data_IF_981495949504
#
_entry.id   IF_981495949504
#
_cell.length_a   1.000
_cell.length_b   1.000
_cell.length_c   1.000
_cell.angle_alpha   90.00
_cell.angle_beta   90.00
_cell.angle_gamma   90.00
#
_symmetry.space_group_name_H-M   'P 1'
#
loop_
_entity.id
_entity.type
_entity.pdbx_description
1 polymer ?
#
# COMPACT_ATOMS: atom_id res chain seq x y z
N UNK A 1 1.76 14.37 6.76
CA UNK A 1 1.60 13.21 5.61
C UNK A 1 1.00 11.99 6.60
N UNK A 2 0.21 11.23 5.97
CA UNK A 2 0.02 9.64 6.43
C UNK A 2 0.14 8.96 5.44
N UNK A 3 0.42 7.69 5.42
CA UNK A 3 0.01 6.12 4.78
C UNK A 3 -0.08 4.88 5.36
N UNK A 4 -0.82 4.34 4.44
CA UNK A 4 -1.61 2.93 5.11
C UNK A 4 -1.17 1.92 3.67
N UNK A 5 -0.32 1.23 3.30
CA UNK A 5 -0.79 0.36 2.03
C UNK A 5 -2.00 -0.21 1.90
N UNK A 6 -2.60 -0.87 0.82
CA UNK A 6 -3.46 -1.65 0.89
C UNK A 6 -4.83 -0.95 1.38
N UNK A 7 -6.27 -1.69 1.89
CA UNK A 7 -7.56 -0.98 1.78
C UNK A 7 -7.47 -0.33 2.98
N UNK A 8 -6.99 1.14 3.58
CA UNK A 8 -6.93 1.84 4.93
C UNK A 8 -7.79 2.86 5.02
N UNK A 9 -8.80 2.59 4.55
CA UNK A 9 -9.80 4.17 4.33
C UNK A 9 -10.38 4.62 5.79
N UNK A 10 -10.38 3.34 6.51
CA UNK A 10 -11.07 3.66 7.76
C UNK A 10 -10.63 4.74 8.45
N UNK A 11 -8.87 4.60 8.89
CA UNK A 11 -8.24 5.17 9.18
C UNK A 11 -7.92 7.14 8.38
N UNK A 12 -8.82 7.22 7.80
CA UNK A 12 -8.76 8.79 7.36
C UNK A 12 -9.25 9.71 9.17
N UNK A 13 -9.99 9.37 9.50
CA UNK A 13 -10.43 10.23 10.84
C UNK A 13 -8.98 10.13 11.64
N UNK A 14 -8.12 9.43 12.03
CA UNK A 14 -6.84 8.99 12.52
C UNK A 14 -5.87 10.20 11.98
N UNK A 15 -5.85 9.99 10.56
CA UNK A 15 -4.95 11.04 9.68
C UNK A 15 -5.20 12.55 9.93
N UNK A 16 -6.57 12.58 10.03
CA UNK A 16 -7.13 13.77 10.17
C UNK A 16 -6.64 14.09 11.51
N UNK A 17 -7.14 13.57 12.56
CA UNK A 17 -6.52 13.77 13.99
C UNK A 17 -5.30 14.22 14.19
N UNK A 18 -4.22 13.76 13.36
CA UNK A 18 -3.22 13.53 13.61
C UNK A 18 -2.34 15.23 12.97
N UNK A 19 -3.20 15.76 12.18
CA UNK A 19 -2.91 16.88 11.17
C UNK A 19 -1.93 16.29 9.87
N UNK A 20 -2.07 15.68 9.85
CA UNK A 20 -1.93 15.29 8.18
C UNK A 20 -2.35 16.15 7.03
N UNK A 21 -1.44 16.35 6.22
CA UNK A 21 -2.24 17.66 5.09
C UNK A 21 -2.92 16.53 3.79
N UNK A 22 -2.13 15.37 3.89
CA UNK A 22 -2.68 14.13 3.33
C UNK A 22 -2.21 12.75 3.71
N UNK A 23 -3.67 12.14 2.94
CA UNK A 23 -3.74 10.22 3.30
C UNK A 23 -3.57 9.84 1.84
N UNK A 24 -2.72 8.64 2.50
CA UNK A 24 -2.41 7.91 0.90
C UNK A 24 -2.46 6.31 1.15
N UNK A 25 -3.56 5.77 0.50
CA UNK A 25 -3.88 4.34 0.77
C UNK A 25 -4.67 4.21 -0.53
N UNK A 26 -5.52 3.07 -0.78
CA UNK A 26 -5.88 2.39 -1.61
C UNK A 26 -7.28 1.96 -1.40
N UNK A 27 -8.21 1.09 -2.47
CA UNK A 27 -9.61 0.87 -1.63
C UNK A 27 -10.79 1.91 -1.54
N UNK A 28 -10.32 3.03 -1.75
CA UNK A 28 -11.33 4.36 -1.46
C UNK A 28 -12.74 4.08 -2.05
N UNK A 29 -13.62 3.53 -1.01
CA UNK A 29 -14.96 3.85 -1.08
C UNK A 29 -15.52 5.45 -1.75
N UNK A 30 -16.56 5.63 -2.44
CA UNK A 30 -17.06 6.92 -2.94
C UNK A 30 -17.60 7.88 -1.46
N UNK A 31 -18.46 7.29 -0.67
CA UNK A 31 -18.38 8.27 0.39
C UNK A 31 -17.08 8.24 1.54
N UNK A 32 -16.46 7.28 1.94
CA UNK A 32 -15.56 7.31 2.39
C UNK A 32 -13.94 8.57 1.31
N UNK A 33 -14.06 9.07 0.39
CA UNK A 33 -13.77 9.46 -0.86
C UNK A 33 -14.51 11.45 -0.33
N UNK A 34 -15.94 10.91 -0.28
CA UNK A 34 -16.60 12.81 0.08
C UNK A 34 -15.83 13.31 1.61
N UNK A 35 -15.89 12.19 2.29
CA UNK A 35 -15.76 12.09 3.47
C UNK A 35 -14.67 12.82 4.34
N UNK A 36 -13.56 13.21 3.04
CA UNK A 36 -12.32 14.22 3.05
C UNK A 36 -11.89 14.93 2.53
N UNK A 37 -13.50 15.20 2.17
CA UNK A 37 -13.35 16.85 1.37
C UNK A 37 -13.36 17.69 1.97
N UNK A 38 -12.12 19.02 1.77
CA UNK A 38 -12.22 20.13 2.32
C UNK A 38 -11.53 19.93 4.08
N UNK A 39 -10.81 18.39 4.11
CA UNK A 39 -10.76 18.47 5.56
C UNK A 39 -8.94 17.94 5.56
N UNK A 40 -9.06 16.93 4.02
CA UNK A 40 -7.86 15.73 4.12
C UNK A 40 -7.36 15.89 2.97
N UNK A 41 -6.13 16.13 2.03
CA UNK A 41 -5.98 15.50 0.79
C UNK A 41 -6.16 13.83 0.84
N UNK A 42 -7.23 13.23 0.18
CA UNK A 42 -7.30 11.97 0.61
C UNK A 42 -6.91 11.26 -1.49
N UNK A 43 -5.80 10.33 -0.87
CA UNK A 43 -4.99 9.87 -2.10
C UNK A 43 -5.73 8.07 -2.30
N UNK A 44 -6.07 7.83 -3.14
CA UNK A 44 -6.22 6.43 -3.37
C UNK A 44 -4.70 6.13 -4.95
N UNK A 45 -3.83 5.15 -4.37
CA UNK A 45 -2.78 5.01 -5.07
C UNK A 45 -2.77 3.57 -5.14
N UNK A 46 -3.75 3.07 -4.90
CA UNK A 46 -4.30 1.51 -5.69
C UNK A 46 -3.22 0.11 -4.53
N UNK A 47 -4.14 -0.71 -4.74
CA UNK A 47 -4.10 -1.44 -3.74
C UNK A 47 -2.84 -2.55 -3.92
N UNK A 48 -2.72 -2.71 -5.42
CA UNK A 48 -1.45 -3.71 -5.60
C UNK A 48 0.00 -2.73 -5.79
N UNK A 49 0.06 -1.39 -6.38
CA UNK A 49 0.58 -1.00 -6.25
C UNK A 49 1.52 -0.09 -4.90
N UNK A 50 0.87 0.27 -3.91
CA UNK A 50 1.18 -0.02 -2.88
C UNK A 50 1.74 -0.96 -1.80
N UNK A 51 1.40 -2.25 -2.56
CA UNK A 51 2.00 -3.25 -1.45
C UNK A 51 2.67 -3.72 -1.91
N UNK A 52 3.14 -3.77 -3.11
CA UNK A 52 4.49 -4.64 -4.27
C UNK A 52 5.40 -4.43 -4.02
N UNK A 53 5.83 -3.44 -3.33
CA UNK A 53 7.54 -3.12 -2.85
C UNK A 53 7.80 -4.14 -1.45
N UNK A 54 6.34 -4.40 -0.83
CA UNK A 54 6.56 -5.26 0.56
C UNK A 54 7.04 -6.79 0.24
N UNK A 55 7.27 -6.97 -0.84
CA UNK A 55 7.69 -8.30 -1.50
C UNK A 55 9.17 -8.33 -1.18
N UNK A 56 9.58 -7.40 -2.15
CA UNK A 56 11.45 -7.13 -2.14
C UNK A 56 11.84 -6.42 -0.86
N UNK A 57 11.18 -6.20 0.31
CA UNK A 57 11.73 -5.72 1.34
C UNK A 57 11.86 -7.03 1.94
N UNK A 58 10.90 -8.11 1.56
CA UNK A 58 10.82 -9.31 2.70
C UNK A 58 11.54 -10.06 2.49
N UNK A 59 11.89 -10.13 0.74
CA UNK A 59 13.20 -11.29 0.44
C UNK A 59 14.19 -10.66 0.96
N UNK A 60 14.72 -9.77 0.65
CA UNK A 60 15.71 -9.27 1.21
C UNK A 60 15.91 -9.33 2.58
N UNK A 61 15.01 -9.17 3.36
CA UNK A 61 15.00 -9.46 5.33
C UNK A 61 15.57 -11.09 5.24
N UNK A 62 14.74 -11.87 4.52
CA UNK A 62 14.81 -13.46 4.20
C UNK A 62 16.20 -13.54 4.28
N UNK A 63 16.43 -13.33 2.73
CA UNK A 63 18.23 -13.45 2.56
C UNK A 63 19.40 -13.44 4.13
N UNK A 64 19.18 -12.06 4.66
CA UNK A 64 19.92 -11.48 5.64
C UNK A 64 19.77 -12.52 6.55
N UNK A 65 18.81 -12.36 6.89
CA UNK A 65 18.23 -13.71 8.53
C UNK A 65 19.01 -15.64 8.53
N UNK A 66 18.62 -15.59 6.97
CA UNK A 66 18.97 -17.27 6.20
C UNK A 66 20.71 -17.34 5.61
N UNK A 67 21.13 -16.07 5.48
CA UNK A 67 22.57 -16.32 4.98
C UNK A 67 23.58 -17.48 5.07
N UNK A 68 23.16 -17.96 6.60
CA UNK A 68 23.88 -19.33 6.68
C UNK A 68 23.28 -20.11 6.62
N UNK A 69 22.18 -20.07 6.08
CA UNK A 69 21.39 -21.81 6.27
C UNK A 69 21.58 -21.95 4.31
N UNK A 70 22.65 -22.61 4.05
CA UNK A 70 23.06 -23.19 2.52
C UNK A 70 21.60 -24.19 2.17
N UNK A 71 21.11 -24.96 2.67
CA UNK A 71 20.00 -25.72 2.23
C UNK A 71 18.31 -25.18 2.14
N UNK A 72 18.34 -23.75 2.57
CA UNK A 72 17.25 -23.03 1.70
C UNK A 72 17.55 -22.55 1.11
N UNK A 73 16.49 -22.22 0.12
CA UNK A 73 16.39 -21.10 -1.00
C UNK A 73 15.32 -20.18 -0.91
N UNK A 74 15.03 -18.74 -1.38
CA UNK A 74 14.80 -18.01 -1.33
C UNK A 74 13.98 -17.71 -2.72
N UNK A 75 12.72 -17.45 -3.28
CA UNK A 75 11.69 -17.31 -4.09
C UNK A 75 11.48 -16.75 -4.18
N UNK A 76 11.62 -15.29 -4.91
CA UNK A 76 10.41 -14.25 -5.11
C UNK A 76 9.34 -14.32 -6.59
N UNK A 77 7.84 -14.37 -5.78
CA UNK A 77 7.23 -14.70 -7.29
C UNK A 77 7.79 -13.09 -8.49
N UNK A 78 7.70 -13.26 -9.74
CA UNK A 78 7.67 -12.92 -10.39
C UNK A 78 6.62 -12.20 -11.89
N UNK A 79 5.82 -12.82 -10.93
CA UNK A 79 4.53 -12.61 -12.23
C UNK A 79 4.03 -11.26 -11.62
N UNK A 80 2.74 -10.92 -12.38
CA UNK A 80 1.38 -9.36 -11.97
C UNK A 80 0.30 -10.28 -11.24
N UNK A 81 -0.05 -9.87 -10.17
CA UNK A 81 -1.18 -10.33 -9.58
C UNK A 81 -1.93 -9.27 -9.12
N UNK A 82 -1.93 -8.23 -10.05
CA UNK A 82 -2.04 -6.87 -9.82
C UNK A 82 -3.49 -7.63 -11.04
N UNK A 83 -5.63 -7.24 -10.35
CA UNK A 83 -6.38 -7.11 -11.59
C UNK A 83 -6.52 -6.35 -11.97
N UNK A 84 -6.48 -4.57 -11.84
CA UNK A 84 -6.88 -3.95 -11.99
C UNK A 84 -6.11 -3.33 -13.87
N UNK A 85 -6.93 -3.08 -14.74
CA UNK A 85 -6.33 -2.75 -16.19
C UNK A 85 -6.64 -1.14 -16.07
N UNK A 86 -5.86 -0.28 -16.21
CA UNK A 86 -5.92 0.98 -16.78
C UNK A 86 -6.71 1.69 -18.28
N UNK A 87 -7.42 2.01 -18.91
CA UNK A 87 -7.91 2.55 -19.76
C UNK A 87 -7.55 3.56 -20.20
N UNK A 88 -6.72 4.09 -20.80
CA UNK A 88 -6.71 5.68 -21.49
C UNK A 88 -8.15 6.34 -22.81
N UNK A 89 -8.56 6.90 -22.43
CA UNK A 89 -9.87 7.53 -23.31
C UNK A 89 -8.71 8.52 -24.81
#
# INVERSE_FOLDING_TARGET
>A
MAVCGGSCSELLNEASKLNADAFITADVKYHSFQDAEGKILFIDAGHYETEIHSIDEIQKRLELILHKEKRIKIYKYNGSTNPIIFYNN
#
